data_IF_141612395940
#
_entry.id   IF_141612395940
#
_cell.length_a   1.000
_cell.length_b   1.000
_cell.length_c   1.000
_cell.angle_alpha   90.00
_cell.angle_beta   90.00
_cell.angle_gamma   90.00
#
_symmetry.space_group_name_H-M   'P 1'
#
loop_
_entity.id
_entity.type
_entity.pdbx_description
1 polymer ?
#
# COMPACT_ATOMS: atom_id res chain seq x y z
N UNK A 1 -18.93 4.78 17.63
CA UNK A 1 -18.03 5.74 17.73
C UNK A 1 -16.56 5.32 17.80
N UNK A 2 -15.39 4.73 16.62
CA UNK A 2 -14.40 4.21 17.22
C UNK A 2 -13.99 5.51 18.08
N UNK A 3 -13.31 4.78 19.26
CA UNK A 3 -11.99 5.74 20.40
C UNK A 3 -11.24 5.75 19.49
N UNK A 4 -10.20 6.99 19.26
CA UNK A 4 -8.86 6.72 19.03
C UNK A 4 -7.91 6.43 19.61
N UNK A 5 -8.45 5.70 21.02
CA UNK A 5 -7.79 5.12 22.08
C UNK A 5 -7.14 3.94 21.85
N UNK A 6 -7.25 2.79 20.92
CA UNK A 6 -6.85 1.25 20.86
C UNK A 6 -5.53 1.16 19.82
N UNK A 7 -5.32 2.09 19.53
CA UNK A 7 -4.20 1.58 18.63
C UNK A 7 -2.57 2.14 19.41
N UNK A 8 -1.88 0.67 19.09
CA UNK A 8 -0.30 0.94 19.89
C UNK A 8 0.23 2.19 19.55
N UNK A 9 0.74 3.42 20.07
CA UNK A 9 1.39 4.24 19.86
C UNK A 9 3.11 4.20 20.51
N UNK A 10 3.96 4.87 19.46
CA UNK A 10 5.08 4.73 19.31
C UNK A 10 6.08 4.10 18.40
N UNK A 11 7.19 4.01 18.18
CA UNK A 11 8.45 3.50 17.12
C UNK A 11 7.77 1.88 16.98
N UNK A 12 7.09 1.76 15.94
CA UNK A 12 6.49 0.54 15.83
C UNK A 12 6.09 0.28 14.57
N UNK A 13 6.79 -0.84 13.62
CA UNK A 13 7.11 -1.15 12.26
C UNK A 13 5.83 -2.56 12.12
N UNK A 14 5.34 -2.33 10.68
CA UNK A 14 4.33 -3.33 10.53
C UNK A 14 4.15 -3.52 9.11
N UNK A 15 3.92 -4.74 8.80
CA UNK A 15 3.95 -4.90 7.04
C UNK A 15 2.79 -5.13 7.10
N UNK A 16 2.42 -4.42 5.42
CA UNK A 16 1.35 -3.43 4.70
C UNK A 16 0.29 -4.92 5.19
N UNK A 17 0.39 -6.13 5.34
CA UNK A 17 -0.90 -7.38 5.28
C UNK A 17 -1.06 -6.99 6.95
N UNK A 18 -0.24 -6.63 7.52
CA UNK A 18 -1.21 -6.81 9.31
C UNK A 18 -1.92 -4.99 9.51
N UNK A 19 -2.24 -4.11 8.72
CA UNK A 19 -2.49 -2.99 8.64
C UNK A 19 -3.84 -2.75 7.09
N UNK A 20 -3.94 -3.82 6.39
CA UNK A 20 -4.62 -3.58 5.44
C UNK A 20 -4.85 -4.95 4.88
N UNK A 21 -5.94 -4.88 4.40
CA UNK A 21 -6.53 -5.85 3.43
C UNK A 21 -5.96 -5.98 1.99
N UNK A 22 -5.75 -6.48 0.91
CA UNK A 22 -5.08 -6.52 -0.23
C UNK A 22 -5.45 -7.08 -1.71
N UNK A 23 -5.91 -6.52 -2.35
CA UNK A 23 -6.43 -7.83 -3.66
C UNK A 23 -5.49 -7.50 -4.65
N UNK A 24 -4.97 -8.21 -5.70
CA UNK A 24 -4.68 -7.79 -6.98
C UNK A 24 -5.36 -8.13 -8.04
N UNK A 25 -5.68 -7.58 -8.73
CA UNK A 25 -6.68 -7.96 -10.65
C UNK A 25 -5.30 -7.75 -11.24
N UNK A 26 -5.21 -9.35 -12.30
CA UNK A 26 -4.28 -9.12 -13.06
C UNK A 26 -5.23 -8.91 -14.53
N UNK A 27 -4.09 -8.05 -15.44
CA UNK A 27 -4.88 -7.65 -16.88
C UNK A 27 -3.89 -7.86 -18.06
N UNK A 28 -3.25 -9.07 -18.09
CA UNK A 28 -2.09 -9.15 -18.65
C UNK A 28 -0.83 -8.51 -18.26
N UNK A 29 -0.04 -7.70 -18.74
CA UNK A 29 1.14 -7.18 -18.45
C UNK A 29 0.80 -6.03 -17.39
N UNK A 30 -0.51 -5.93 -17.25
CA UNK A 30 -1.27 -4.71 -15.89
C UNK A 30 -1.21 -5.33 -14.62
N UNK A 31 -1.16 -5.08 -13.64
CA UNK A 31 -1.91 -5.14 -12.75
C UNK A 31 -2.88 -4.10 -11.56
N UNK A 32 -3.88 -4.52 -11.04
CA UNK A 32 -4.40 -3.70 -10.22
C UNK A 32 -4.13 -3.81 -8.52
N UNK A 33 -3.89 -2.83 -7.56
CA UNK A 33 -3.61 -3.46 -6.38
C UNK A 33 -4.54 -2.38 -5.37
N UNK A 34 -5.70 -3.41 -5.03
CA UNK A 34 -6.57 -3.04 -3.72
C UNK A 34 -6.10 -2.64 -2.67
N UNK A 35 -5.84 -1.75 -2.00
CA UNK A 35 -5.48 -1.78 -0.47
C UNK A 35 -6.84 -1.22 0.15
N UNK A 36 -7.18 -2.11 1.48
CA UNK A 36 -8.59 -1.35 2.03
C UNK A 36 -7.72 -1.88 3.59
N UNK A 37 -8.08 -0.19 4.41
CA UNK A 37 -7.11 -0.75 5.90
C UNK A 37 -8.21 -1.57 6.75
N UNK A 38 -7.64 -2.15 7.82
CA UNK A 38 -7.97 -3.19 8.33
C UNK A 38 -9.11 -2.41 9.23
N UNK A 39 -8.35 -1.21 9.94
CA UNK A 39 -8.77 -0.46 10.76
C UNK A 39 -8.66 1.08 10.44
N UNK A 40 -9.63 1.79 10.56
CA UNK A 40 -9.74 3.32 9.72
C UNK A 40 -8.85 4.32 10.12
N UNK A 41 -8.19 4.25 11.25
CA UNK A 41 -7.25 4.84 12.02
C UNK A 41 -5.70 4.37 10.88
N UNK A 42 -5.87 3.47 10.54
CA UNK A 42 -4.36 3.06 9.57
C UNK A 42 -4.69 3.66 8.36
N UNK A 43 -5.52 4.32 7.83
CA UNK A 43 -6.05 4.67 6.57
C UNK A 43 -4.89 5.73 6.57
N UNK A 44 -4.91 6.82 6.77
CA UNK A 44 -3.97 7.94 6.81
C UNK A 44 -2.10 7.36 6.67
N UNK A 45 -2.09 6.71 7.95
CA UNK A 45 -0.67 5.99 7.33
C UNK A 45 -0.74 5.01 5.99
N UNK A 46 -1.48 4.11 6.05
CA UNK A 46 -1.21 3.85 4.42
C UNK A 46 -1.47 4.86 3.31
N UNK A 47 -2.34 5.99 3.45
CA UNK A 47 -2.45 6.69 2.39
C UNK A 47 -0.75 7.93 2.61
N UNK A 48 -0.41 7.66 3.66
CA UNK A 48 1.04 8.60 3.11
C UNK A 48 2.32 7.65 2.81
N UNK A 49 2.17 6.24 2.82
CA UNK A 49 3.29 5.89 2.85
C UNK A 49 3.17 4.86 1.50
N UNK A 50 2.24 4.84 1.05
CA UNK A 50 1.86 3.84 -0.16
C UNK A 50 2.16 4.54 -1.39
N UNK A 51 3.38 5.39 -1.40
CA UNK A 51 3.12 6.04 -3.04
C UNK A 51 3.06 5.51 -3.95
N UNK A 52 3.21 5.97 -5.29
CA UNK A 52 3.42 5.27 -6.52
C UNK A 52 5.38 5.07 -6.78
N UNK A 53 5.96 5.67 -6.04
CA UNK A 53 7.37 5.44 -5.95
C UNK A 53 7.98 4.47 -4.80
N UNK A 54 7.09 4.33 -4.10
CA UNK A 54 7.73 3.18 -3.14
C UNK A 54 7.01 1.98 -3.58
N UNK A 55 6.08 1.69 -4.18
CA UNK A 55 4.80 0.69 -4.83
C UNK A 55 5.92 0.42 -6.47
N UNK A 56 6.45 1.37 -7.16
CA UNK A 56 7.34 1.33 -8.41
C UNK A 56 8.69 0.71 -7.64
N UNK A 57 9.46 1.56 -6.62
CA UNK A 57 10.61 0.28 -5.94
C UNK A 57 10.26 -1.00 -5.55
N UNK A 58 9.26 -1.10 -5.12
CA UNK A 58 9.53 -2.82 -4.67
C UNK A 58 8.90 -3.47 -6.10
N UNK A 59 7.92 -3.20 -7.04
CA UNK A 59 7.99 -4.08 -8.19
C UNK A 59 8.90 -3.47 -8.98
N UNK A 60 10.13 -2.95 -8.71
CA UNK A 60 11.28 -2.42 -10.13
C UNK A 60 11.73 -3.90 -10.45
N UNK A 61 11.53 -4.75 -10.06
CA UNK A 61 12.32 -6.31 -10.34
C UNK A 61 11.30 -6.87 -11.41
N UNK A 62 10.06 -6.56 -12.02
CA UNK A 62 9.32 -7.05 -12.69
C UNK A 62 9.06 -6.03 -13.91
N UNK A 63 9.38 -4.24 -13.79
CA UNK A 63 9.04 -3.41 -14.47
C UNK A 63 10.17 -3.34 -15.81
N UNK A 64 9.80 -3.26 -16.69
CA UNK A 64 10.88 -3.05 -18.14
C UNK A 64 11.95 -1.78 -18.00
N UNK A 65 13.42 -2.07 -18.44
CA UNK A 65 13.79 -0.58 -17.88
C UNK A 65 13.31 0.27 -19.43
N UNK A 66 13.18 1.69 -18.57
CA UNK A 66 12.94 2.93 -19.65
C UNK A 66 11.48 2.90 -19.71
N UNK A 67 10.70 2.13 -19.19
CA UNK A 67 8.92 2.60 -18.61
C UNK A 67 8.77 3.71 -18.05
N UNK A 68 8.28 4.93 -18.55
CA UNK A 68 7.87 5.56 -17.60
C UNK A 68 6.42 5.58 -17.05
N UNK A 69 6.41 5.99 -15.88
CA UNK A 69 5.12 6.44 -15.29
C UNK A 69 4.70 4.73 -14.93
N UNK A 70 5.57 3.90 -15.04
CA UNK A 70 4.69 2.23 -14.06
C UNK A 70 3.86 1.88 -13.72
N UNK A 71 3.59 3.11 -12.11
CA UNK A 71 2.99 2.86 -11.47
C UNK A 71 1.92 3.92 -10.82
N UNK A 72 0.46 4.14 -11.00
CA UNK A 72 -0.12 5.17 -10.99
C UNK A 72 -1.24 5.12 -9.71
N UNK A 73 -2.07 5.88 -9.20
CA UNK A 73 -2.96 6.08 -8.65
C UNK A 73 -4.17 6.05 -8.92
#
# INVERSE_FOLDING_TARGET
>A
MFLDSDLPSGPHSYRLEDLAYTRSGDKGDSANIGVIARHPLFFPYLKKHLTSSVVEEYFSHLIQPGVQNAVTR
#
